data_IF_586516003411
#
_entry.id   IF_586516003411
#
_cell.length_a   1.000
_cell.length_b   1.000
_cell.length_c   1.000
_cell.angle_alpha   90.00
_cell.angle_beta   90.00
_cell.angle_gamma   90.00
#
_symmetry.space_group_name_H-M   'P 1'
#
loop_
_entity.id
_entity.type
_entity.pdbx_description
1 polymer ?
#
# COMPACT_ATOMS: atom_id res chain seq x y z
N UNK A 1 31.66 -1.24 -9.37
CA UNK A 1 30.83 -2.04 -9.24
C UNK A 1 30.19 -2.64 -10.83
N UNK A 2 29.23 -1.90 -11.21
CA UNK A 2 28.45 -2.14 -12.07
C UNK A 2 29.06 -3.58 -12.99
N UNK A 3 30.29 -3.24 -13.68
CA UNK A 3 30.85 -4.35 -14.41
C UNK A 3 31.45 -5.36 -13.82
N UNK A 4 31.69 -5.33 -12.27
CA UNK A 4 31.90 -6.52 -11.30
C UNK A 4 30.56 -7.13 -11.51
N UNK A 5 29.14 -6.57 -11.51
CA UNK A 5 27.89 -7.25 -11.07
C UNK A 5 27.51 -7.74 -12.42
N UNK A 6 28.13 -7.54 -13.66
CA UNK A 6 27.72 -7.96 -14.97
C UNK A 6 28.58 -9.07 -15.14
N UNK A 7 30.12 -9.25 -14.86
CA UNK A 7 30.75 -9.75 -15.25
C UNK A 7 31.06 -11.52 -13.86
N UNK A 8 29.44 -11.42 -13.28
CA UNK A 8 29.29 -12.02 -12.20
C UNK A 8 30.58 -12.47 -11.56
N UNK A 9 31.41 -11.39 -11.27
CA UNK A 9 32.77 -11.29 -10.10
C UNK A 9 31.98 -10.86 -8.29
N UNK A 10 31.21 -10.97 -8.62
CA UNK A 10 30.04 -10.01 -6.97
C UNK A 10 28.58 -10.27 -7.72
N UNK A 11 27.89 -10.73 -6.53
CA UNK A 11 26.70 -10.69 -6.60
C UNK A 11 26.12 -9.58 -5.82
N UNK A 12 24.36 -9.23 -6.58
CA UNK A 12 23.33 -8.42 -5.74
C UNK A 12 22.78 -9.07 -4.91
N UNK A 13 22.47 -8.52 -3.51
CA UNK A 13 21.82 -8.81 -2.35
C UNK A 13 20.61 -8.10 -2.42
N UNK A 14 19.31 -8.80 -2.41
CA UNK A 14 18.11 -8.09 -1.79
C UNK A 14 17.57 -8.42 -0.70
N UNK A 15 17.32 -7.58 0.48
CA UNK A 15 17.07 -7.71 2.01
C UNK A 15 15.43 -7.81 2.21
N UNK A 16 14.83 -8.62 2.09
CA UNK A 16 13.09 -8.65 2.00
C UNK A 16 12.63 -9.02 0.89
N UNK A 17 11.94 -10.23 0.99
CA UNK A 17 11.57 -10.95 -0.49
C UNK A 17 10.07 -10.39 -0.31
N UNK A 18 9.79 -9.51 0.09
CA UNK A 18 8.38 -9.08 0.00
C UNK A 18 7.34 -8.56 -1.07
N UNK A 19 6.42 -7.89 -1.74
CA UNK A 19 6.01 -7.54 -2.71
C UNK A 19 6.22 -6.48 -3.38
N UNK A 20 7.66 -5.75 -2.89
CA UNK A 20 8.32 -5.35 -3.62
C UNK A 20 9.73 -5.77 -3.77
N UNK A 21 10.47 -5.87 -2.88
CA UNK A 21 11.83 -6.87 -3.16
C UNK A 21 11.83 -7.98 -3.99
N UNK A 22 10.70 -9.15 -4.09
CA UNK A 22 10.83 -10.31 -4.76
C UNK A 22 10.55 -9.69 -6.41
N UNK A 23 10.12 -9.14 -7.02
CA UNK A 23 9.56 -8.79 -8.04
C UNK A 23 11.25 -7.65 -8.47
N UNK A 24 12.03 -6.75 -7.75
CA UNK A 24 12.98 -5.99 -7.82
C UNK A 24 14.21 -7.70 -8.04
N UNK A 25 13.80 -8.50 -7.44
CA UNK A 25 15.28 -9.57 -7.00
C UNK A 25 15.07 -9.93 -8.45
N UNK A 26 13.66 -10.55 -8.66
CA UNK A 26 13.35 -11.37 -10.19
C UNK A 26 13.75 -10.82 -11.57
N UNK A 27 13.64 -9.17 -11.32
CA UNK A 27 14.08 -8.32 -12.38
C UNK A 27 15.42 -8.42 -13.18
N UNK A 28 16.85 -8.07 -11.36
CA UNK A 28 17.90 -8.28 -11.50
C UNK A 28 18.60 -9.36 -11.57
N UNK A 29 17.80 -10.85 -11.27
CA UNK A 29 18.77 -11.78 -11.68
C UNK A 29 17.98 -12.36 -12.88
N UNK A 30 17.43 -11.31 -14.04
CA UNK A 30 17.75 -11.46 -15.95
C UNK A 30 19.03 -11.26 -15.87
N UNK A 31 19.84 -10.43 -15.14
CA UNK A 31 21.01 -9.59 -15.56
C UNK A 31 22.31 -9.95 -14.94
N UNK A 32 22.13 -10.24 -13.64
CA UNK A 32 23.39 -10.42 -12.65
C UNK A 32 23.04 -11.60 -11.55
N UNK A 33 24.00 -12.39 -10.84
CA UNK A 33 23.57 -13.25 -9.81
C UNK A 33 23.00 -12.25 -8.53
N UNK A 34 21.73 -12.74 -7.83
CA UNK A 34 21.77 -12.15 -7.04
C UNK A 34 21.01 -12.98 -5.84
N UNK A 35 21.26 -12.81 -4.66
CA UNK A 35 21.12 -13.28 -3.29
C UNK A 35 19.75 -12.39 -3.13
N UNK A 36 18.72 -13.35 -2.78
CA UNK A 36 17.58 -13.32 -2.09
C UNK A 36 17.63 -13.29 -0.43
N UNK A 37 17.37 -12.66 0.04
CA UNK A 37 17.30 -12.98 1.47
C UNK A 37 16.09 -12.34 2.31
N UNK A 38 15.59 -13.15 3.31
CA UNK A 38 14.11 -12.80 3.84
C UNK A 38 14.97 -13.31 5.31
N UNK A 39 13.99 -13.16 6.35
CA UNK A 39 14.42 -13.68 7.51
C UNK A 39 13.52 -14.85 7.92
N UNK A 40 12.15 -14.90 6.95
CA UNK A 40 11.11 -15.57 6.96
C UNK A 40 11.06 -17.01 6.22
N UNK A 41 11.75 -17.91 6.79
CA UNK A 41 11.75 -19.42 6.19
C UNK A 41 10.83 -20.10 5.52
N UNK A 42 9.38 -19.89 5.89
CA UNK A 42 8.43 -20.07 5.28
C UNK A 42 8.53 -20.10 3.85
N UNK A 43 8.52 -18.18 3.70
CA UNK A 43 8.89 -17.58 2.78
C UNK A 43 9.44 -18.09 2.12
N UNK A 44 10.91 -18.34 2.14
CA UNK A 44 11.90 -18.55 1.19
C UNK A 44 11.81 -20.15 0.67
N UNK A 45 11.21 -20.88 1.57
CA UNK A 45 10.70 -22.91 1.19
C UNK A 45 9.83 -22.52 -0.27
N UNK A 46 8.38 -21.77 -0.11
CA UNK A 46 7.67 -21.18 -1.50
C UNK A 46 8.19 -20.80 -2.16
N UNK A 47 9.24 -19.79 -2.30
CA UNK A 47 10.50 -19.14 -3.09
C UNK A 47 11.09 -20.19 -3.46
N UNK A 48 11.71 -20.99 -3.34
CA UNK A 48 12.66 -22.21 -3.69
C UNK A 48 11.82 -23.30 -4.65
N UNK A 49 10.39 -23.31 -4.29
CA UNK A 49 9.62 -24.07 -4.74
C UNK A 49 8.71 -23.31 -5.75
N UNK A 50 9.50 -22.55 -6.38
CA UNK A 50 8.74 -21.16 -7.33
C UNK A 50 7.54 -21.04 -6.93
N UNK A 51 7.71 -20.49 -5.34
CA UNK A 51 5.40 -19.94 -5.59
C UNK A 51 5.72 -18.93 -4.74
N UNK A 52 5.63 -17.54 -5.13
CA UNK A 52 5.48 -16.21 -4.18
C UNK A 52 3.87 -16.24 -4.02
N UNK A 53 5.12 -16.03 -2.55
CA UNK A 53 3.67 -15.83 -1.30
C UNK A 53 3.00 -15.08 -1.61
N UNK A 54 3.37 -14.01 -2.36
CA UNK A 54 2.39 -12.42 -2.49
C UNK A 54 1.31 -12.69 -3.56
N UNK A 55 0.94 -13.35 -4.40
CA UNK A 55 0.66 -14.16 -5.68
C UNK A 55 0.74 -13.25 -7.02
N UNK A 56 1.85 -12.36 -6.77
CA UNK A 56 2.22 -10.70 -7.42
C UNK A 56 2.58 -11.66 -8.71
N UNK A 57 3.30 -12.60 -8.72
CA UNK A 57 4.36 -13.04 -9.85
C UNK A 57 3.93 -14.68 -9.94
N UNK A 58 3.66 -14.68 -11.54
CA UNK A 58 3.58 -16.07 -12.01
C UNK A 58 4.50 -17.05 -12.01
N UNK A 59 4.61 -18.26 -11.70
CA UNK A 59 5.69 -19.43 -11.50
C UNK A 59 6.64 -19.33 -12.73
N UNK A 60 6.40 -18.92 -13.86
CA UNK A 60 7.24 -19.06 -15.14
C UNK A 60 8.37 -17.50 -14.95
N UNK A 61 8.45 -16.71 -13.80
CA UNK A 61 8.92 -15.64 -14.27
C UNK A 61 9.94 -16.62 -13.23
N UNK A 62 9.89 -17.49 -12.75
CA UNK A 62 11.37 -17.96 -10.91
C UNK A 62 12.29 -18.66 -12.49
N UNK A 63 12.07 -19.31 -13.73
CA UNK A 63 11.99 -20.01 -14.54
C UNK A 63 13.55 -19.71 -14.85
N UNK A 64 14.65 -20.10 -15.20
CA UNK A 64 16.26 -19.64 -15.51
C UNK A 64 16.66 -18.46 -14.80
N UNK A 65 16.12 -18.25 -13.92
CA UNK A 65 16.83 -16.69 -12.90
C UNK A 65 18.30 -17.35 -12.09
N UNK A 66 19.33 -15.80 -12.17
CA UNK A 66 20.29 -16.86 -11.12
C UNK A 66 19.72 -15.84 -10.14
N UNK A 67 19.50 -16.40 -9.34
CA UNK A 67 18.87 -16.12 -8.04
C UNK A 67 18.79 -17.31 -6.89
N UNK A 68 19.39 -16.87 -5.90
CA UNK A 68 19.64 -17.81 -4.21
C UNK A 68 18.99 -17.22 -3.57
N UNK A 69 17.95 -18.28 -2.86
CA UNK A 69 16.76 -17.80 -1.35
C UNK A 69 17.19 -18.06 -0.52
N UNK A 70 18.13 -17.61 0.80
CA UNK A 70 18.66 -17.93 2.21
C UNK A 70 18.05 -17.08 3.03
N UNK A 71 18.33 -17.54 4.28
CA UNK A 71 18.54 -16.44 5.64
C UNK A 71 19.79 -16.59 6.25
N UNK A 72 20.76 -17.46 5.74
CA UNK A 72 21.99 -16.55 5.96
C UNK A 72 22.75 -16.14 5.50
N UNK A 73 23.38 -15.16 6.66
CA UNK A 73 23.93 -14.00 6.88
C UNK A 73 25.22 -14.37 5.81
N UNK A 74 25.72 -15.16 6.30
CA UNK A 74 27.12 -15.69 6.06
C UNK A 74 27.36 -15.49 4.07
N UNK A 75 26.14 -16.06 3.75
CA UNK A 75 25.77 -15.93 2.25
C UNK A 75 25.88 -14.53 1.99
N UNK A 76 25.32 -13.42 2.75
CA UNK A 76 25.54 -12.15 1.96
C UNK A 76 26.55 -11.93 1.94
N UNK A 77 28.14 -12.13 1.96
CA UNK A 77 29.61 -12.11 2.28
C UNK A 77 29.89 -12.21 0.53
N UNK A 78 28.75 -12.53 -0.20
CA UNK A 78 29.53 -12.87 -1.57
C UNK A 78 28.67 -11.89 -2.29
N UNK A 79 27.95 -11.10 -1.79
CA UNK A 79 27.47 -9.87 -2.79
C UNK A 79 28.33 -8.56 -2.22
N UNK A 80 28.37 -7.56 -3.01
CA UNK A 80 28.86 -6.22 -3.00
C UNK A 80 27.90 -5.20 -3.33
N UNK A 81 26.59 -5.16 -3.69
CA UNK A 81 25.61 -4.49 -4.04
C UNK A 81 24.47 -5.18 -3.05
N UNK A 82 24.01 -4.18 -2.22
CA UNK A 82 23.23 -4.65 -1.08
C UNK A 82 21.47 -3.32 -1.47
N UNK A 83 20.72 -4.08 -1.92
CA UNK A 83 19.21 -3.49 -1.78
C UNK A 83 18.17 -3.93 -0.46
N UNK A 84 17.88 -2.75 0.36
CA UNK A 84 17.28 -2.91 1.30
C UNK A 84 15.27 -2.56 0.95
N UNK A 85 14.64 -3.77 0.67
CA UNK A 85 13.16 -3.37 0.91
C UNK A 85 12.72 -4.33 1.61
N UNK A 86 12.70 -3.65 2.95
CA UNK A 86 11.99 -4.24 3.72
C UNK A 86 10.65 -3.93 4.43
N UNK A 87 9.39 -4.08 5.15
CA UNK A 87 8.71 -2.98 5.43
C UNK A 87 8.72 -2.01 6.63
N UNK A 88 8.01 -1.19 6.37
CA UNK A 88 8.54 -0.08 7.43
C UNK A 88 6.46 0.44 7.73
N UNK A 89 6.47 -0.56 8.83
CA UNK A 89 4.81 0.21 8.91
C UNK A 89 4.68 0.82 10.16
N UNK A 90 3.17 1.25 10.98
CA UNK A 90 3.49 2.18 11.89
C UNK A 90 2.75 1.74 13.01
N UNK A 91 2.86 2.04 13.73
CA UNK A 91 2.14 0.93 15.22
C UNK A 91 0.87 1.73 15.50
N UNK A 92 0.41 1.69 16.88
CA UNK A 92 -0.78 1.63 17.27
C UNK A 92 -1.21 3.21 17.63
N UNK A 93 0.16 3.97 17.57
CA UNK A 93 -0.12 5.24 17.71
C UNK A 93 -0.13 6.27 16.46
N UNK A 94 0.36 5.36 15.27
CA UNK A 94 0.48 6.40 13.81
C UNK A 94 2.02 6.79 13.68
N UNK A 95 3.44 5.76 14.66
CA UNK A 95 4.76 6.44 14.55
C UNK A 95 5.06 5.55 13.75
N UNK A 96 6.23 5.75 12.96
CA UNK A 96 7.04 4.28 12.06
C UNK A 96 7.68 3.62 13.17
N UNK A 97 7.35 2.58 12.47
CA UNK A 97 8.20 1.65 13.39
C UNK A 97 9.45 1.11 12.61
N UNK A 98 10.37 1.81 12.59
CA UNK A 98 11.83 1.59 11.67
C UNK A 98 12.07 -0.13 11.97
N UNK A 99 11.99 -0.63 13.48
CA UNK A 99 12.39 -1.74 13.83
C UNK A 99 12.85 -2.75 12.73
N UNK A 100 12.49 -3.20 11.59
CA UNK A 100 12.54 -4.09 10.47
C UNK A 100 13.89 -3.63 9.47
N UNK A 101 13.96 -2.32 9.24
CA UNK A 101 14.52 -1.41 8.37
C UNK A 101 15.99 -1.56 9.06
N UNK A 102 15.99 -1.27 10.61
CA UNK A 102 17.49 -1.19 10.92
C UNK A 102 17.94 -2.43 11.90
N UNK A 103 17.23 -3.72 11.78
CA UNK A 103 17.45 -4.78 11.69
C UNK A 103 18.06 -5.61 10.23
N UNK A 104 17.17 -5.14 9.67
CA UNK A 104 18.07 -5.33 8.14
C UNK A 104 19.27 -4.49 7.57
N UNK A 105 19.48 -3.26 8.34
CA UNK A 105 20.71 -2.37 8.37
C UNK A 105 21.98 -3.03 8.82
N UNK A 106 21.46 -3.61 10.35
CA UNK A 106 22.73 -4.34 11.00
C UNK A 106 23.41 -5.43 10.39
N UNK A 107 21.80 -6.19 9.87
CA UNK A 107 22.41 -7.47 9.14
C UNK A 107 23.39 -7.05 7.81
N UNK A 108 23.20 -5.88 7.25
CA UNK A 108 24.14 -5.40 6.02
C UNK A 108 25.35 -5.53 6.60
N UNK A 109 25.15 -4.25 7.27
CA UNK A 109 26.72 -4.41 8.43
C UNK A 109 27.61 -5.22 8.67
N UNK A 110 27.13 -6.30 9.41
CA UNK A 110 27.64 -7.32 9.48
C UNK A 110 28.86 -7.96 8.23
N UNK A 111 28.78 -7.88 7.56
CA UNK A 111 28.58 -8.20 6.16
C UNK A 111 29.64 -7.22 5.61
N UNK A 112 29.34 -6.35 5.07
CA UNK A 112 29.86 -5.14 4.77
C UNK A 112 31.48 -4.77 4.37
N UNK A 113 32.10 -4.45 3.18
CA UNK A 113 33.40 -4.56 3.10
C UNK A 113 33.83 -3.48 2.17
N UNK A 114 34.54 -2.86 2.15
CA UNK A 114 35.46 -1.58 1.48
C UNK A 114 34.83 -1.71 0.24
N UNK A 115 34.38 -0.97 -0.54
CA UNK A 115 33.94 -0.72 -1.60
C UNK A 115 32.21 -1.22 -2.28
N UNK A 116 31.83 -1.83 -0.95
CA UNK A 116 30.71 -2.01 -1.39
C UNK A 116 29.24 -1.01 -1.58
N UNK A 117 27.89 -1.18 -1.67
CA UNK A 117 27.37 -0.32 -1.98
C UNK A 117 26.28 -0.92 -1.05
N UNK A 118 25.44 0.06 -0.67
CA UNK A 118 23.74 -0.05 0.29
C UNK A 118 23.17 0.69 0.05
N UNK A 119 21.91 0.68 -0.83
CA UNK A 119 20.31 1.06 -1.31
C UNK A 119 19.35 0.88 -0.69
N UNK A 120 18.61 1.33 -0.26
CA UNK A 120 17.50 1.52 0.80
C UNK A 120 16.26 1.87 -0.43
N UNK A 121 15.19 0.83 -0.50
CA UNK A 121 14.16 0.94 -1.19
C UNK A 121 12.79 1.41 -0.41
N UNK A 122 12.74 0.78 0.80
CA UNK A 122 12.21 0.49 1.78
C UNK A 122 11.28 2.65 1.84
N UNK A 123 10.06 2.70 2.35
CA UNK A 123 9.48 3.74 2.85
C UNK A 123 10.12 4.37 3.69
N UNK A 124 10.70 5.41 3.58
CA UNK A 124 11.20 6.38 4.82
C UNK A 124 10.58 7.73 4.99
N UNK A 125 10.59 8.54 6.19
CA UNK A 125 10.65 9.81 6.34
C UNK A 125 12.06 10.52 5.60
N UNK A 126 12.21 11.95 4.99
CA UNK A 126 13.48 12.73 4.51
C UNK A 126 14.47 12.42 5.88
N UNK A 127 15.21 11.98 5.68
CA UNK A 127 16.78 12.05 6.22
C UNK A 127 16.87 10.37 7.04
N UNK A 128 16.10 9.95 6.63
CA UNK A 128 15.87 8.88 7.80
C UNK A 128 17.12 7.82 7.32
N UNK A 129 17.36 7.64 6.33
CA UNK A 129 18.86 7.16 5.66
C UNK A 129 20.34 7.58 6.09
N UNK A 130 20.16 8.70 6.15
CA UNK A 130 21.42 9.48 6.57
C UNK A 130 21.72 9.66 8.28
N UNK A 131 20.25 9.95 9.52
CA UNK A 131 20.46 9.93 10.22
C UNK A 131 20.13 8.86 11.15
N UNK A 132 19.43 7.78 10.49
CA UNK A 132 19.37 6.38 11.58
C UNK A 132 19.83 5.80 10.74
N UNK A 133 20.30 5.50 9.41
CA UNK A 133 20.63 4.10 8.63
C UNK A 133 22.28 3.93 8.74
N UNK A 134 22.41 4.88 7.80
CA UNK A 134 24.00 5.25 7.88
C UNK A 134 25.07 5.02 9.18
N UNK A 135 24.77 5.65 10.19
CA UNK A 135 25.26 5.59 11.58
C UNK A 135 24.99 3.83 12.35
N UNK A 136 24.22 3.19 11.87
CA UNK A 136 24.58 1.87 12.25
C UNK A 136 25.10 0.94 11.29
N UNK A 137 25.05 1.43 9.92
CA UNK A 137 26.12 0.59 8.83
C UNK A 137 27.40 0.80 9.53
N UNK A 138 28.03 2.22 9.86
CA UNK A 138 29.09 2.67 10.40
C UNK A 138 29.84 2.39 12.03
N UNK A 139 28.42 1.79 13.00
CA UNK A 139 29.11 1.30 13.80
C UNK A 139 29.55 -0.07 13.68
N UNK A 140 28.47 -1.22 13.06
CA UNK A 140 28.27 -2.07 13.00
C UNK A 140 29.58 -2.97 12.15
N UNK A 141 30.09 -2.68 11.01
CA UNK A 141 31.24 -2.83 10.19
C UNK A 141 32.29 -1.97 10.16
N UNK A 142 32.38 -1.07 11.13
CA UNK A 142 33.47 -0.17 11.63
C UNK A 142 34.20 0.91 10.23
N UNK A 143 33.35 0.67 9.50
CA UNK A 143 34.23 1.55 8.00
C UNK A 143 33.22 2.85 7.39
N UNK A 144 33.38 3.64 6.78
CA UNK A 144 32.76 4.81 6.78
C UNK A 144 32.39 5.41 5.26
N UNK A 145 31.00 5.91 5.26
CA UNK A 145 30.47 5.94 4.32
C UNK A 145 30.81 7.04 3.41
N UNK A 146 31.22 7.17 2.18
CA UNK A 146 31.87 8.18 0.98
C UNK A 146 32.78 7.33 0.82
N UNK A 147 33.93 7.16 2.33
CA UNK A 147 35.37 6.28 1.71
C UNK A 147 35.61 4.88 1.65
N UNK A 148 34.86 4.26 2.74
CA UNK A 148 35.06 2.99 2.21
C UNK A 148 33.99 2.59 2.03
N UNK A 149 32.62 2.87 1.78
CA UNK A 149 31.39 2.16 1.45
C UNK A 149 30.58 3.21 0.86
N UNK A 150 29.64 3.01 0.04
CA UNK A 150 28.95 4.13 -0.44
C UNK A 150 26.89 3.74 -0.09
N UNK A 151 26.64 4.43 -0.13
CA UNK A 151 24.96 4.49 0.41
C UNK A 151 24.06 5.18 -0.54
N UNK A 152 23.26 4.43 -1.06
CA UNK A 152 22.25 5.24 -1.73
C UNK A 152 20.86 5.11 -1.27
N UNK A 153 19.57 5.85 -2.32
CA UNK A 153 18.25 5.65 -2.06
C UNK A 153 17.34 5.99 -2.83
N UNK A 154 16.74 4.86 -3.47
CA UNK A 154 16.39 4.35 -4.36
C UNK A 154 14.22 4.08 -5.00
N UNK A 155 13.43 4.70 -4.12
CA UNK A 155 11.87 4.45 -3.40
C UNK A 155 11.29 3.87 -4.87
N UNK A 156 10.47 2.72 -4.12
CA UNK A 156 9.63 1.79 -4.58
C UNK A 156 8.62 2.74 -5.63
N UNK A 157 8.04 2.45 -6.51
CA UNK A 157 6.91 2.78 -7.18
C UNK A 157 5.60 2.74 -7.81
N UNK A 158 6.06 1.19 -7.49
CA UNK A 158 4.72 0.12 -7.91
C UNK A 158 3.85 0.17 -7.20
N UNK A 159 2.82 0.11 -7.61
CA UNK A 159 1.35 0.07 -7.07
C UNK A 159 0.61 -1.39 -7.18
N UNK A 160 0.59 -1.97 -6.13
CA UNK A 160 0.55 -3.28 -6.13
C UNK A 160 -1.06 -3.64 -6.62
N UNK A 161 -1.21 -5.09 -7.21
CA UNK A 161 -2.57 -5.21 -8.50
C UNK A 161 -2.35 -4.46 -9.76
N UNK A 162 -1.17 -3.00 -10.20
CA UNK A 162 -1.31 -2.55 -11.69
C UNK A 162 -0.60 -3.14 -12.24
N UNK A 163 -1.09 -3.49 -13.65
CA UNK A 163 -0.46 -4.76 -14.39
C UNK A 163 0.19 -3.45 -15.65
N UNK A 164 -0.24 -2.28 -15.61
CA UNK A 164 0.43 -1.42 -16.88
C UNK A 164 1.44 -0.55 -15.99
N UNK A 165 1.67 -0.15 -14.61
CA UNK A 165 2.64 0.78 -14.28
C UNK A 165 3.29 -0.63 -13.64
N UNK A 166 4.80 -0.77 -14.71
CA UNK A 166 5.70 -1.94 -13.32
C UNK A 166 7.06 -1.31 -13.43
N UNK A 167 7.52 -2.14 -12.61
CA UNK A 167 8.75 -1.83 -12.47
C UNK A 167 9.76 -0.92 -14.30
N UNK A 168 9.75 -2.23 -15.07
CA UNK A 168 10.00 -1.81 -16.00
C UNK A 168 9.77 -0.23 -17.35
N UNK A 169 8.52 0.20 -17.15
CA UNK A 169 7.60 1.25 -17.63
C UNK A 169 7.58 2.61 -16.63
N UNK A 170 7.75 2.31 -15.56
CA UNK A 170 7.89 3.81 -14.20
C UNK A 170 8.97 4.25 -14.39
N UNK A 171 9.48 5.65 -14.68
CA UNK A 171 10.66 6.08 -14.64
C UNK A 171 10.87 5.91 -12.64
N UNK A 172 11.80 5.38 -12.19
CA UNK A 172 12.39 5.24 -10.91
C UNK A 172 13.23 6.65 -10.51
N UNK A 173 13.05 6.75 -9.17
CA UNK A 173 13.67 7.71 -8.92
C UNK A 173 15.76 7.42 -8.17
N UNK A 174 16.62 7.85 -8.06
CA UNK A 174 18.12 7.37 -7.75
C UNK A 174 18.38 8.49 -6.88
N UNK A 175 19.35 7.77 -5.87
CA UNK A 175 20.31 8.90 -5.39
C UNK A 175 21.20 8.32 -4.47
N UNK A 176 22.17 8.91 -4.60
CA UNK A 176 23.71 8.47 -3.77
C UNK A 176 24.04 9.60 -3.14
N UNK A 177 25.40 9.33 -1.71
CA UNK A 177 25.50 10.30 -0.61
C UNK A 177 26.73 10.66 -1.34
N UNK A 178 27.15 10.87 -2.59
CA UNK A 178 28.36 11.14 -4.02
C UNK A 178 27.87 11.14 -5.02
N UNK A 179 28.60 11.68 -5.71
CA UNK A 179 28.31 11.58 -7.34
C UNK A 179 29.15 10.24 -8.02
N UNK A 180 30.16 9.95 -7.36
CA UNK A 180 30.25 8.41 -7.49
C UNK A 180 29.23 7.33 -7.47
N UNK A 181 28.56 7.54 -6.01
CA UNK A 181 27.28 6.58 -5.54
C UNK A 181 26.33 6.79 -6.59
N UNK A 182 25.66 8.20 -6.73
CA UNK A 182 24.51 8.15 -8.15
C UNK A 182 24.75 7.63 -9.08
N UNK A 183 25.97 7.73 -9.87
CA UNK A 183 26.29 7.33 -11.29
C UNK A 183 26.18 5.66 -11.03
N UNK A 184 27.34 4.91 -9.76
CA UNK A 184 26.98 3.48 -10.31
C UNK A 184 25.38 2.97 -10.04
N UNK A 185 25.09 3.46 -8.91
CA UNK A 185 23.38 3.12 -8.37
C UNK A 185 22.87 3.65 -9.98
N UNK A 186 22.98 4.60 -10.59
CA UNK A 186 22.09 4.70 -11.72
C UNK A 186 22.23 4.08 -13.01
N UNK A 187 23.44 3.43 -13.36
CA UNK A 187 24.25 2.21 -13.99
C UNK A 187 23.64 1.00 -13.60
N UNK A 188 23.71 0.52 -12.62
CA UNK A 188 23.21 -0.41 -11.98
C UNK A 188 21.52 -1.00 -11.87
N UNK A 189 20.10 0.45 -11.75
CA UNK A 189 18.94 0.03 -12.05
C UNK A 189 18.41 0.62 -13.55
N UNK A 190 19.21 1.14 -14.80
CA UNK A 190 19.05 0.88 -16.10
C UNK A 190 19.08 -0.56 -16.13
N UNK A 191 19.51 -1.74 -15.98
CA UNK A 191 19.91 -2.79 -16.08
C UNK A 191 18.08 -3.44 -16.03
N UNK A 192 17.33 -2.81 -14.82
CA UNK A 192 16.06 -3.05 -14.38
C UNK A 192 15.02 -2.16 -14.80
N UNK A 193 15.09 -0.84 -15.45
CA UNK A 193 14.19 -0.15 -15.78
C UNK A 193 14.59 0.68 -16.91
N UNK A 194 13.65 0.45 -17.79
CA UNK A 194 13.69 1.25 -19.38
C UNK A 194 13.00 2.57 -19.52
N UNK A 195 12.18 2.52 -18.73
CA UNK A 195 11.23 4.43 -18.55
C UNK A 195 12.36 5.08 -18.47
N UNK A 196 13.47 5.10 -18.16
CA UNK A 196 14.84 6.01 -17.58
C UNK A 196 14.62 6.39 -15.99
N UNK A 197 15.54 7.26 -15.51
CA UNK A 197 15.95 7.44 -14.07
C UNK A 197 15.71 8.44 -14.04
N UNK A 198 15.06 9.11 -12.47
CA UNK A 198 15.08 10.20 -12.27
C UNK A 198 16.25 10.69 -11.38
N UNK A 199 17.67 11.19 -11.57
CA UNK A 199 18.50 11.63 -10.62
C UNK A 199 18.62 12.87 -9.65
N UNK A 200 17.97 12.26 -8.30
CA UNK A 200 17.36 13.04 -7.27
C UNK A 200 18.70 13.74 -6.92
N UNK A 201 19.07 15.42 -6.56
CA UNK A 201 20.35 16.09 -6.25
C UNK A 201 20.85 15.39 -4.75
N UNK A 202 20.29 14.54 -3.56
CA UNK A 202 20.43 14.25 -2.62
C UNK A 202 19.40 12.96 -2.15
N UNK A 203 19.84 12.20 -0.93
CA UNK A 203 19.09 11.15 -0.48
C UNK A 203 17.59 11.05 0.24
N UNK A 204 17.66 12.83 0.67
CA UNK A 204 16.34 13.52 1.54
C UNK A 204 16.06 13.93 0.33
N UNK A 205 16.21 14.46 -0.74
CA UNK A 205 14.97 14.59 -2.18
C UNK A 205 14.44 13.62 -2.47
N UNK A 206 15.54 12.38 -2.28
CA UNK A 206 14.28 10.88 -3.44
C UNK A 206 13.47 10.90 -1.88
N UNK A 207 14.01 10.06 -0.55
CA UNK A 207 12.64 9.95 0.27
C UNK A 207 11.56 10.84 0.24
N UNK A 208 11.73 12.16 0.11
CA UNK A 208 11.00 13.32 0.53
C UNK A 208 10.08 13.15 -0.73
N UNK A 209 10.71 12.80 -1.95
CA UNK A 209 9.26 12.45 -3.21
C UNK A 209 8.55 11.65 -3.27
N UNK A 210 9.25 10.08 -2.24
CA UNK A 210 7.82 9.35 -2.13
C UNK A 210 7.31 9.76 -1.02
N UNK A 211 7.68 10.02 -0.24
CA UNK A 211 6.22 10.19 0.54
C UNK A 211 5.30 11.53 0.45
N UNK A 212 6.01 12.46 -0.46
CA UNK A 212 5.22 13.60 -0.54
C UNK A 212 3.98 12.60 -2.16
N UNK A 213 3.97 12.04 -2.91
CA UNK A 213 3.23 11.06 -3.76
C UNK A 213 2.37 10.31 -2.99
N UNK A 214 2.64 10.08 -1.82
CA UNK A 214 1.50 9.34 -1.55
C UNK A 214 0.83 10.40 -0.52
N UNK A 215 1.09 11.02 0.03
CA UNK A 215 0.56 12.62 1.09
C UNK A 215 -0.25 13.24 0.45
N UNK A 216 0.15 13.70 -1.15
CA UNK A 216 -0.57 14.53 -1.93
C UNK A 216 -1.96 13.79 -2.02
N UNK A 217 -1.79 12.18 -2.61
CA UNK A 217 -2.77 11.69 -3.04
C UNK A 217 -3.74 12.20 -1.42
N UNK A 218 -3.51 11.66 -0.28
CA UNK A 218 -4.30 11.10 0.55
C UNK A 218 -5.31 12.78 1.31
N UNK A 219 -4.67 13.93 0.57
CA UNK A 219 -4.93 14.91 1.09
C UNK A 219 -5.98 15.40 0.43
N UNK A 220 -5.99 14.53 -1.21
CA UNK A 220 -7.06 15.33 -2.39
C UNK A 220 -7.97 14.42 -1.53
N UNK A 221 -7.87 13.17 -1.64
CA UNK A 221 -9.13 12.53 -1.53
C UNK A 221 -9.88 13.10 0.02
N UNK A 222 -8.67 13.48 0.87
CA UNK A 222 -9.71 14.23 2.48
C UNK A 222 -10.84 15.40 1.97
N UNK A 223 -10.20 16.33 1.01
CA UNK A 223 -11.14 17.06 0.11
C UNK A 223 -12.04 16.76 -0.14
N UNK A 224 -12.08 15.77 -0.86
CA UNK A 224 -13.21 14.80 -1.88
C UNK A 224 -14.42 14.43 -0.58
N UNK A 225 -13.57 13.66 0.52
CA UNK A 225 -14.41 13.10 1.35
C UNK A 225 -14.98 14.44 1.96
N UNK A 226 -14.15 15.20 3.05
CA UNK A 226 -14.99 16.48 3.23
C UNK A 226 -16.36 16.98 2.51
N UNK A 227 -16.15 17.34 0.85
CA UNK A 227 -17.01 17.88 -0.19
C UNK A 227 -18.20 17.07 0.26
N UNK A 228 -17.83 15.47 0.29
CA UNK A 228 -19.56 14.43 0.00
C UNK A 228 -19.90 14.55 1.20
N UNK A 229 -19.30 14.98 2.59
CA UNK A 229 -20.00 14.86 3.92
C UNK A 229 -20.82 16.38 3.45
N UNK A 230 -20.33 17.33 2.96
CA UNK A 230 -20.91 18.65 2.68
C UNK A 230 -22.47 18.91 1.93
N UNK A 231 -22.27 17.81 0.87
CA UNK A 231 -23.12 18.20 -0.08
C UNK A 231 -24.05 17.06 0.31
N UNK A 232 -23.55 15.63 0.73
CA UNK A 232 -24.42 14.82 1.43
C UNK A 232 -25.55 15.61 2.41
N UNK A 233 -25.55 16.99 3.68
CA UNK A 233 -26.43 17.48 3.90
C UNK A 233 -27.22 18.37 3.67
N UNK A 234 -26.53 18.89 1.80
CA UNK A 234 -27.14 19.61 1.37
C UNK A 234 -28.03 19.19 0.70
N UNK A 235 -28.39 17.83 0.32
CA UNK A 235 -28.97 16.60 -0.27
C UNK A 235 -28.48 16.64 -2.14
N UNK A 236 -27.24 17.84 -2.09
CA UNK A 236 -26.63 17.25 -3.63
C UNK A 236 -26.06 16.59 -3.65
N UNK A 237 -26.01 15.75 -4.69
CA UNK A 237 -24.85 14.65 -5.21
C UNK A 237 -23.65 14.64 -5.48
N UNK A 238 -22.69 14.29 -4.51
CA UNK A 238 -21.17 14.50 -4.97
C UNK A 238 -20.77 14.30 -6.11
N UNK A 239 -20.86 12.86 -6.51
CA UNK A 239 -20.22 12.88 -8.22
C UNK A 239 -21.16 13.51 -9.11
N UNK A 240 -22.32 14.32 -9.33
CA UNK A 240 -22.69 15.34 -10.47
C UNK A 240 -21.73 16.60 -10.35
N UNK A 241 -21.73 16.91 -9.10
CA UNK A 241 -20.92 17.85 -8.84
C UNK A 241 -19.67 17.79 -9.21
N UNK A 242 -18.68 16.56 -9.27
CA UNK A 242 -17.61 16.17 -9.48
C UNK A 242 -17.67 16.25 -10.74
N UNK A 243 -18.31 15.47 -11.72
CA UNK A 243 -18.70 15.79 -13.36
C UNK A 243 -19.09 16.91 -14.15
N UNK A 244 -19.55 17.65 -12.80
CA UNK A 244 -19.90 19.20 -13.49
C UNK A 244 -17.99 19.80 -13.78
N UNK A 245 -17.29 19.69 -12.14
CA UNK A 245 -16.15 20.29 -11.77
C UNK A 245 -15.30 19.80 -12.94
N UNK A 246 -15.34 18.52 -12.72
CA UNK A 246 -14.09 17.58 -14.49
C UNK A 246 -14.17 18.20 -15.48
N UNK A 247 -15.49 19.47 -15.85
CA UNK A 247 -15.26 19.72 -17.17
C UNK A 247 -14.12 21.02 -17.77
N UNK A 248 -13.42 21.04 -16.66
CA UNK A 248 -12.53 22.33 -16.62
C UNK A 248 -11.18 21.42 -16.57
N UNK A 249 -10.63 21.65 -17.58
CA UNK A 249 -9.06 21.50 -18.03
C UNK A 249 -8.09 21.46 -17.22
N UNK A 250 -8.15 22.32 -15.72
CA UNK A 250 -7.15 21.75 -14.54
C UNK A 250 -7.82 21.06 -13.66
N UNK A 251 -9.04 21.20 -13.16
CA UNK A 251 -9.90 20.06 -12.18
C UNK A 251 -9.26 18.72 -12.01
N UNK A 252 -8.52 18.11 -11.24
CA UNK A 252 -7.97 17.32 -10.57
C UNK A 252 -8.72 16.12 -10.24
N UNK A 253 -8.80 14.65 -11.14
CA UNK A 253 -10.41 13.75 -11.57
C UNK A 253 -10.11 12.94 -9.65
N UNK A 254 -9.97 13.31 -9.05
CA UNK A 254 -9.97 12.91 -7.70
C UNK A 254 -11.27 12.32 -7.11
N UNK A 255 -12.05 11.42 -6.23
CA UNK A 255 -13.19 10.92 -5.83
C UNK A 255 -13.27 10.55 -4.91
N UNK A 256 -14.29 10.68 -3.01
CA UNK A 256 -14.55 10.49 -2.85
C UNK A 256 -14.24 8.42 -2.38
N UNK A 257 -13.86 8.46 -0.93
CA UNK A 257 -13.67 6.98 -1.13
C UNK A 257 -13.07 6.85 0.18
N UNK A 258 -12.97 5.02 0.48
CA UNK A 258 -12.32 4.67 1.93
C UNK A 258 -10.88 4.44 1.45
N UNK A 259 -9.62 5.42 2.26
CA UNK A 259 -8.55 5.14 2.41
C UNK A 259 -7.90 4.69 3.22
N UNK A 260 -7.48 2.95 2.64
CA UNK A 260 -6.53 2.04 3.26
C UNK A 260 -5.57 1.80 2.81
N UNK A 261 -4.86 0.24 3.13
CA UNK A 261 -4.11 -0.04 2.47
C UNK A 261 -2.33 0.32 3.35
N UNK A 262 -1.28 0.16 3.36
CA UNK A 262 -0.08 0.28 2.82
C UNK A 262 0.83 1.72 2.88
N UNK A 263 0.27 2.17 2.27
CA UNK A 263 0.67 3.28 1.36
C UNK A 263 0.31 4.51 1.90
N UNK A 264 -1.10 4.81 0.86
CA UNK A 264 -1.64 6.09 0.67
C UNK A 264 -2.34 6.61 2.64
N UNK A 265 -2.76 5.46 3.45
CA UNK A 265 -3.31 5.20 4.49
C UNK A 265 -1.73 5.93 6.10
N UNK A 266 -0.50 5.44 5.59
CA UNK A 266 0.82 5.51 6.55
C UNK A 266 1.51 5.99 6.31
N UNK A 267 1.77 6.62 4.55
CA UNK A 267 3.00 7.82 4.27
C UNK A 267 2.92 9.17 4.69
N UNK A 268 1.89 9.57 4.75
CA UNK A 268 1.23 10.79 5.46
C UNK A 268 2.10 10.69 7.03
N UNK A 269 1.86 10.09 7.69
CA UNK A 269 2.71 9.82 9.41
C UNK A 269 4.05 9.86 9.27
N UNK A 270 5.07 9.41 8.67
CA UNK A 270 6.10 9.51 8.40
C UNK A 270 6.55 10.95 8.10
N UNK A 271 5.87 11.74 7.36
CA UNK A 271 6.15 12.86 7.22
C UNK A 271 5.64 13.93 8.33
N UNK A 272 4.47 13.40 8.97
CA UNK A 272 3.79 14.30 9.96
C UNK A 272 5.19 13.59 11.73
N UNK A 273 5.64 12.53 11.73
CA UNK A 273 6.82 12.26 12.13
C UNK A 273 7.70 13.24 12.42
N UNK A 274 8.38 13.30 11.36
CA UNK A 274 9.70 14.40 11.10
C UNK A 274 9.28 15.14 10.91
N UNK A 275 8.12 15.83 11.20
CA UNK A 275 7.66 17.70 11.13
C UNK A 275 7.62 17.64 12.95
N UNK A 276 7.03 16.83 13.50
CA UNK A 276 7.13 16.63 14.76
C UNK A 276 8.67 17.24 15.53
N UNK A 277 10.03 16.39 15.13
CA UNK A 277 10.70 16.43 15.34
C UNK A 277 11.55 17.54 14.87
N UNK A 278 10.79 18.19 13.89
CA UNK A 278 11.71 19.77 13.72
C UNK A 278 10.74 20.57 14.00
N UNK A 279 9.84 20.47 15.37
CA UNK A 279 8.98 21.71 15.86
C UNK A 279 7.68 22.17 14.78
N UNK A 280 7.43 21.45 14.46
CA UNK A 280 6.38 22.25 13.10
C UNK A 280 4.98 20.84 13.20
N UNK A 281 3.89 21.88 13.28
CA UNK A 281 2.34 20.87 13.78
C UNK A 281 2.40 20.91 11.88
N UNK A 282 2.14 19.66 11.22
CA UNK A 282 0.99 19.77 10.39
C UNK A 282 -0.29 19.52 10.30
N UNK A 283 -0.45 21.06 9.74
CA UNK A 283 -2.16 21.11 10.26
C UNK A 283 -2.99 20.61 8.81
N UNK A 284 -2.44 20.86 7.51
CA UNK A 284 -3.29 20.02 6.29
C UNK A 284 -3.44 18.18 6.43
N UNK A 285 -2.01 17.82 6.54
CA UNK A 285 -2.10 16.50 6.71
C UNK A 285 -2.86 15.85 7.62
N UNK A 286 -2.80 16.10 8.75
CA UNK A 286 -3.64 15.65 9.97
C UNK A 286 -4.72 15.49 9.56
N UNK A 287 -5.59 16.94 9.55
CA UNK A 287 -6.62 16.89 8.95
C UNK A 287 -6.94 16.63 7.90
N UNK A 288 -6.40 16.46 7.28
CA UNK A 288 -6.66 15.10 5.88
C UNK A 288 -6.61 14.00 6.55
N UNK A 289 -5.88 13.20 7.13
CA UNK A 289 -5.79 12.07 7.58
C UNK A 289 -7.29 12.02 8.94
N UNK A 290 -7.43 12.49 9.57
CA UNK A 290 -8.52 12.30 10.56
C UNK A 290 -9.85 12.42 9.62
N UNK A 291 -10.17 13.27 8.56
CA UNK A 291 -10.91 13.34 7.37
C UNK A 291 -11.17 11.87 7.08
N UNK A 292 -10.17 11.29 6.37
CA UNK A 292 -10.33 10.24 5.35
C UNK A 292 -9.71 8.71 6.38
N UNK A 293 -9.64 8.99 7.73
CA UNK A 293 -9.76 7.89 9.40
C UNK A 293 -11.44 7.74 8.97
N UNK A 294 -12.02 8.89 9.47
CA UNK A 294 -13.43 8.82 10.18
C UNK A 294 -14.29 8.72 8.91
N UNK A 295 -14.07 8.42 7.88
CA UNK A 295 -15.19 7.90 6.37
C UNK A 295 -15.75 6.79 6.96
N UNK A 296 -15.04 5.65 7.40
CA UNK A 296 -15.16 3.95 7.52
C UNK A 296 -16.68 4.74 8.69
N UNK A 297 -16.72 5.13 9.69
CA UNK A 297 -17.57 5.36 10.47
C UNK A 297 -18.44 6.29 10.15
N UNK A 298 -18.49 7.51 9.02
CA UNK A 298 -19.13 8.17 8.67
C UNK A 298 -20.57 7.61 7.92
N UNK A 299 -19.87 6.63 7.26
CA UNK A 299 -20.83 5.41 6.26
C UNK A 299 -21.41 4.83 7.23
N UNK A 300 -20.95 4.43 7.80
CA UNK A 300 -22.13 3.05 9.47
C UNK A 300 -22.73 3.79 9.71
N UNK A 301 -22.90 5.26 10.37
CA UNK A 301 -23.59 5.99 11.35
C UNK A 301 -24.57 6.61 9.86
N UNK A 302 -24.45 6.58 8.53
CA UNK A 302 -25.60 7.19 7.61
C UNK A 302 -26.43 6.29 7.24
N UNK A 303 -25.90 4.99 6.74
CA UNK A 303 -26.59 4.02 6.65
C UNK A 303 -27.73 2.80 7.76
N UNK A 304 -27.20 3.63 9.19
CA UNK A 304 -28.31 3.24 10.07
C UNK A 304 -29.03 4.33 10.55
N UNK A 305 -28.72 5.74 9.96
CA UNK A 305 -29.99 6.83 10.33
C UNK A 305 -30.73 6.28 8.91
N UNK A 306 -30.56 6.20 7.71
CA UNK A 306 -31.14 5.57 6.76
C UNK A 306 -32.06 4.31 6.94
N UNK A 307 -31.78 3.50 7.65
CA UNK A 307 -32.60 2.06 8.41
C UNK A 307 -33.30 2.53 9.23
N UNK A 308 -33.25 3.21 10.23
CA UNK A 308 -34.04 4.07 10.93
C UNK A 308 -35.31 5.05 10.80
N UNK A 309 -34.31 5.95 9.82
CA UNK A 309 -35.69 6.49 8.96
C UNK A 309 -37.19 5.75 7.79
N UNK A 310 -36.42 4.56 7.68
CA UNK A 310 -37.63 3.74 7.09
C UNK A 310 -38.35 3.41 8.36
N UNK A 311 -38.40 3.37 9.53
CA UNK A 311 -38.94 2.90 10.83
C UNK A 311 -38.78 1.41 11.18
N UNK A 312 -37.77 1.07 10.69
CA UNK A 312 -36.52 -0.26 11.37
C UNK A 312 -36.02 -0.27 12.41
N UNK A 313 -35.94 -1.26 13.59
CA UNK A 313 -35.06 -1.26 14.66
C UNK A 313 -33.51 -1.40 13.99
N UNK A 314 -32.35 -0.61 14.06
CA UNK A 314 -31.41 -1.32 13.92
C UNK A 314 -30.68 -2.40 14.72
N UNK A 315 -31.21 -2.37 16.17
CA UNK A 315 -30.86 -3.72 16.97
C UNK A 315 -31.45 -4.98 16.54
N UNK A 316 -29.98 -5.91 15.84
CA UNK A 316 -30.91 -6.86 15.22
C UNK A 316 -31.34 -7.27 13.57
N UNK A 317 -31.19 -5.73 13.34
CA UNK A 317 -31.02 -5.44 11.82
C UNK A 317 -29.88 -6.72 11.23
N UNK A 318 -30.65 -6.41 10.12
CA UNK A 318 -29.34 -7.68 9.08
C UNK A 318 -28.88 -6.73 7.91
N UNK A 319 -27.34 -6.47 7.90
CA UNK A 319 -26.77 -5.90 6.86
C UNK A 319 -25.47 -6.69 6.13
N UNK A 320 -25.49 -6.55 5.15
CA UNK A 320 -25.14 -7.30 4.05
C UNK A 320 -23.47 -6.29 3.75
N UNK A 321 -22.27 -6.08 4.21
CA UNK A 321 -21.04 -5.51 3.42
C UNK A 321 -20.35 -6.31 2.10
N UNK A 322 -20.16 -5.80 1.26
CA UNK A 322 -19.52 -6.13 -0.11
C UNK A 322 -18.24 -5.66 -0.01
N UNK A 323 -17.16 -6.52 -0.01
CA UNK A 323 -16.06 -5.75 -0.15
C UNK A 323 -15.44 -5.78 1.19
N UNK A 324 -14.39 -6.78 1.60
CA UNK A 324 -13.31 -6.34 2.72
C UNK A 324 -12.17 -5.90 2.26
N UNK A 325 -11.32 -5.77 0.93
CA UNK A 325 -10.10 -5.48 0.42
C UNK A 325 -10.01 -3.89 0.66
N UNK A 326 -8.91 -3.17 0.37
CA UNK A 326 -8.59 -1.99 0.91
C UNK A 326 -8.51 -1.13 -0.51
N UNK A 327 -8.87 -1.86 -1.72
CA UNK A 327 -9.04 -1.39 -3.06
C UNK A 327 -9.88 -2.52 -3.94
N UNK A 328 -10.29 -2.12 -5.27
CA UNK A 328 -10.36 -3.15 -5.82
C UNK A 328 -9.92 -4.16 -6.67
N UNK A 329 -10.66 -5.82 -6.49
CA UNK A 329 -9.85 -6.64 -7.15
C UNK A 329 -8.42 -6.92 -7.14
N UNK A 330 -7.98 -6.57 -5.61
CA UNK A 330 -6.74 -7.51 -4.73
C UNK A 330 -6.62 -7.94 -3.68
N UNK A 331 -6.56 -8.90 -3.48
CA UNK A 331 -6.55 -9.98 -2.18
C UNK A 331 -5.90 -9.12 -1.10
N UNK A 332 -5.54 -7.81 -0.82
CA UNK A 332 -4.65 -7.43 0.28
C UNK A 332 -6.31 -6.50 0.91
N UNK A 333 -5.70 -6.72 2.31
CA UNK A 333 -6.89 -6.73 2.99
C UNK A 333 -6.47 -5.65 4.31
N UNK A 334 -4.89 -5.27 4.22
CA UNK A 334 -4.50 -4.42 5.44
C UNK A 334 -5.00 -3.30 5.20
N UNK A 335 -4.87 -2.72 6.73
CA UNK A 335 -5.82 -1.49 6.90
C UNK A 335 -6.74 -1.12 6.36
N UNK A 336 -7.93 -2.29 6.08
CA UNK A 336 -9.37 -1.86 5.52
C UNK A 336 -9.90 -0.90 6.28
N UNK A 337 -10.50 0.26 5.92
CA UNK A 337 -11.80 0.73 6.33
C UNK A 337 -12.73 0.20 6.35
N UNK A 338 -12.96 -0.75 5.74
CA UNK A 338 -14.23 -1.34 5.69
C UNK A 338 -14.74 -2.42 7.01
N UNK A 339 -13.11 -2.65 7.96
CA UNK A 339 -13.78 -2.81 9.04
C UNK A 339 -14.29 -2.04 9.78
N UNK A 340 -13.51 -0.61 9.39
CA UNK A 340 -14.46 0.95 10.39
C UNK A 340 -15.90 0.56 10.28
N UNK A 341 -16.58 0.46 8.98
CA UNK A 341 -18.05 0.33 8.65
C UNK A 341 -19.12 -1.00 9.59
N UNK A 342 -18.08 -2.26 9.35
CA UNK A 342 -18.32 -3.50 10.07
C UNK A 342 -18.38 -3.18 11.75
N UNK A 343 -17.48 -2.42 12.27
CA UNK A 343 -17.63 -1.97 13.67
C UNK A 343 -18.61 -0.98 14.12
N UNK A 344 -18.61 0.09 13.23
CA UNK A 344 -19.95 0.78 13.64
C UNK A 344 -21.57 0.53 13.47
N UNK A 345 -21.55 -0.64 12.43
CA UNK A 345 -22.87 -1.75 12.53
C UNK A 345 -22.74 -2.28 13.73
N UNK A 346 -22.32 -2.99 14.16
CA UNK A 346 -21.82 -4.16 15.31
C UNK A 346 -22.24 -3.26 16.96
N UNK A 347 -21.50 -1.76 16.60
CA UNK A 347 -21.61 -0.89 17.78
C UNK A 347 -23.27 -0.58 18.12
N UNK A 348 -23.99 -0.53 17.20
CA UNK A 348 -25.24 -0.63 16.65
C UNK A 348 -26.54 -1.79 17.16
N UNK A 349 -25.58 -2.42 17.31
CA UNK A 349 -26.18 -3.78 17.49
C UNK A 349 -26.57 -4.43 15.84
N UNK A 350 -26.22 -4.37 15.11
CA UNK A 350 -27.19 -4.87 14.23
C UNK A 350 -26.08 -6.24 13.98
N UNK A 351 -26.53 -7.15 12.88
CA UNK A 351 -26.06 -7.88 12.61
C UNK A 351 -25.11 -8.51 11.50
N UNK A 352 -23.68 -8.38 10.96
CA UNK A 352 -23.36 -7.87 9.57
C UNK A 352 -22.68 -9.17 9.09
N UNK A 353 -23.10 -9.45 7.89
CA UNK A 353 -22.56 -10.32 7.09
C UNK A 353 -21.51 -9.78 6.14
N UNK A 354 -20.27 -10.29 5.94
CA UNK A 354 -19.58 -10.19 4.95
C UNK A 354 -19.14 -10.88 3.43
N UNK A 355 -18.88 -10.13 2.23
CA UNK A 355 -18.22 -11.01 1.47
C UNK A 355 -17.62 -10.58 0.81
N UNK A 356 -16.46 -11.15 0.51
CA UNK A 356 -15.27 -10.87 -0.76
C UNK A 356 -15.06 -11.43 -1.68
N UNK A 357 -14.75 -11.22 -2.88
CA UNK A 357 -14.00 -12.33 -3.74
C UNK A 357 -12.93 -12.47 -3.76
N UNK A 358 -12.17 -11.79 -3.22
CA UNK A 358 -10.81 -11.93 -3.59
C UNK A 358 -10.41 -11.84 -2.12
N UNK A 359 -10.78 -11.57 -1.08
CA UNK A 359 -9.82 -11.65 0.48
C UNK A 359 -10.10 -13.04 0.25
N UNK A 360 -8.90 -13.65 1.42
CA UNK A 360 -8.60 -14.84 1.89
C UNK A 360 -9.42 -14.57 3.57
N UNK A 361 -10.18 -15.75 3.44
CA UNK A 361 -11.32 -15.43 4.85
C UNK A 361 -10.40 -16.43 5.91
N UNK A 362 -9.39 -16.73 5.98
CA UNK A 362 -8.70 -16.88 6.88
C UNK A 362 -7.61 -15.88 7.21
N UNK A 363 -7.56 -14.82 6.51
CA UNK A 363 -6.83 -13.58 6.47
C UNK A 363 -7.30 -12.47 7.58
N UNK A 364 -8.74 -12.50 6.67
CA UNK A 364 -9.91 -11.82 7.62
C UNK A 364 -9.98 -12.68 8.86
N UNK A 365 -10.50 -13.53 9.10
CA UNK A 365 -10.37 -13.92 10.37
C UNK A 365 -9.47 -13.79 11.18
N UNK A 366 -8.17 -13.79 10.50
CA UNK A 366 -7.13 -13.91 11.93
C UNK A 366 -6.81 -12.20 12.22
N UNK A 367 -6.96 -11.39 11.09
CA UNK A 367 -6.43 -10.15 11.22
C UNK A 367 -7.94 -8.87 12.22
N UNK A 368 -9.14 -9.36 11.50
CA UNK A 368 -10.43 -8.51 12.07
C UNK A 368 -11.14 -9.25 13.06
N UNK A 369 -10.72 -10.73 12.83
CA UNK A 369 -11.98 -11.47 13.74
C UNK A 369 -13.24 -11.58 12.77
N UNK A 370 -13.35 -11.25 11.65
CA UNK A 370 -14.42 -11.29 10.51
C UNK A 370 -14.72 -12.55 9.91
N UNK A 371 -15.72 -13.49 10.16
CA UNK A 371 -15.99 -14.84 9.22
C UNK A 371 -16.84 -14.29 7.61
N UNK A 372 -16.53 -14.04 6.80
CA UNK A 372 -16.28 -14.22 5.51
C UNK A 372 -18.23 -14.87 5.04
N UNK A 373 -18.79 -14.42 4.53
CA UNK A 373 -19.76 -15.52 3.62
C UNK A 373 -19.78 -15.76 2.63
N UNK A 374 -20.00 -17.17 1.79
CA UNK A 374 -19.89 -17.37 0.64
C UNK A 374 -20.53 -16.22 -0.55
N UNK A 375 -22.12 -16.52 -0.09
CA UNK A 375 -23.18 -16.06 -0.44
C UNK A 375 -24.23 -15.39 0.31
N UNK A 376 -25.20 -14.34 -0.16
CA UNK A 376 -26.33 -14.38 0.59
C UNK A 376 -27.24 -15.18 1.22
N UNK A 377 -27.20 -15.33 2.59
CA UNK A 377 -27.95 -16.30 3.55
C UNK A 377 -29.07 -16.12 4.20
N UNK A 378 -29.58 -14.86 4.27
CA UNK A 378 -31.17 -14.30 4.49
C UNK A 378 -31.15 -12.90 3.71
N UNK A 379 -32.76 -12.50 4.25
CA UNK A 379 -32.66 -11.06 3.98
C UNK A 379 -32.07 -9.96 4.53
N UNK A 380 -31.61 -9.23 3.95
CA UNK A 380 -31.10 -7.57 4.37
C UNK A 380 -31.63 -6.29 4.40
N UNK A 381 -31.74 -6.33 5.63
CA UNK A 381 -32.61 -4.22 5.64
C UNK A 381 -31.41 -3.48 5.03
N UNK A 382 -30.23 -3.58 5.07
CA UNK A 382 -29.50 -2.65 4.58
C UNK A 382 -27.58 -3.65 3.59
N UNK A 383 -27.98 -3.45 2.05
CA UNK A 383 -26.59 -3.55 1.57
C UNK A 383 -25.64 -2.45 1.48
N UNK A 384 -24.08 -2.83 2.24
CA UNK A 384 -23.54 -1.96 1.48
C UNK A 384 -22.20 -2.47 0.51
N UNK A 385 -22.02 -1.84 -0.59
CA UNK A 385 -21.14 -1.77 -1.40
C UNK A 385 -19.62 -0.98 -1.15
N UNK A 386 -19.12 -2.23 -0.39
CA UNK A 386 -18.12 -0.93 0.15
C UNK A 386 -17.13 -0.48 -0.70
N UNK A 387 -16.34 -2.00 -1.60
CA UNK A 387 -15.07 -2.02 -2.63
C UNK A 387 -16.50 -2.46 -3.56
N UNK A 388 -15.47 -1.64 -5.02
CA UNK A 388 -16.64 -1.79 -6.31
C UNK A 388 -15.79 -3.00 -6.97
N UNK A 389 -15.72 -4.09 -6.78
CA UNK A 389 -15.09 -5.40 -7.61
C UNK A 389 -15.87 -5.41 -8.94
N UNK A 390 -14.90 -5.67 -10.07
CA UNK A 390 -15.35 -6.04 -11.27
C UNK A 390 -16.91 -6.87 -10.77
N UNK A 391 -16.57 -7.85 -10.53
CA UNK A 391 -17.90 -8.93 -10.09
C UNK A 391 -19.11 -8.14 -9.90
N UNK A 392 -18.77 -7.05 -9.29
CA UNK A 392 -19.86 -6.91 -8.06
C UNK A 392 -20.65 -5.04 -9.15
N UNK A 393 -19.68 -5.08 -10.58
CA UNK A 393 -20.57 -4.25 -11.62
C UNK A 393 -21.22 -4.40 -12.04
N UNK A 394 -21.79 -6.15 -12.53
CA UNK A 394 -22.10 -6.74 -13.10
C UNK A 394 -23.81 -6.65 -12.28
N UNK A 395 -24.35 -6.58 -11.29
CA UNK A 395 -25.38 -6.70 -10.27
C UNK A 395 -26.19 -5.48 -10.83
N UNK A 396 -27.30 -6.17 -10.59
CA UNK A 396 -28.29 -5.08 -11.44
C UNK A 396 -29.44 -5.07 -9.73
N UNK A 397 -30.19 -3.85 -9.75
CA UNK A 397 -31.18 -3.56 -9.10
C UNK A 397 -32.23 -4.88 -8.37
N UNK A 398 -32.70 -5.62 -9.67
CA UNK A 398 -33.18 -6.88 -9.46
C UNK A 398 -32.30 -8.11 -8.61
N UNK A 399 -30.97 -7.90 -8.64
CA UNK A 399 -30.16 -8.92 -7.64
C UNK A 399 -30.55 -8.44 -5.89
N UNK A 400 -30.31 -7.23 -6.17
CA UNK A 400 -30.11 -6.34 -4.43
C UNK A 400 -31.45 -6.11 -4.27
N UNK A 401 -32.84 -6.53 -4.94
CA UNK A 401 -34.26 -6.96 -3.98
C UNK A 401 -34.42 -8.48 -3.87
N UNK A 402 -33.77 -8.96 -4.83
CA UNK A 402 -33.80 -10.59 -4.68
C UNK A 402 -33.29 -10.99 -3.25
N UNK A 403 -32.16 -10.09 -2.64
CA UNK A 403 -31.47 -10.47 -1.18
C UNK A 403 -31.71 -9.45 -0.07
N UNK A 404 -32.85 -8.71 -0.39
CA UNK A 404 -33.35 -7.53 0.65
C UNK A 404 -34.79 -7.36 1.27
N UNK A 405 -34.71 -7.10 2.39
CA UNK A 405 -36.37 -6.75 2.81
C UNK A 405 -37.24 -5.88 2.04
N UNK A 406 -38.53 -5.18 2.53
CA UNK A 406 -38.96 -4.26 1.63
C UNK A 406 -38.17 -3.00 2.58
N UNK A 407 -38.09 -1.92 1.82
CA UNK A 407 -37.93 -0.84 2.17
C UNK A 407 -36.11 -0.68 2.58
N UNK A 408 -35.63 -1.66 1.71
CA UNK A 408 -34.25 -1.92 2.32
C UNK A 408 -33.16 -0.86 1.49
N UNK A 409 -32.03 -0.37 2.44
CA UNK A 409 -30.64 0.81 1.74
C UNK A 409 -29.69 -0.17 0.79
N UNK A 410 -29.74 0.32 -0.37
CA UNK A 410 -28.35 0.42 -1.07
C UNK A 410 -27.85 1.45 -0.48
N UNK A 411 -26.60 1.21 -0.25
CA UNK A 411 -25.39 2.25 0.19
C UNK A 411 -24.13 1.76 -0.83
N UNK A 412 -23.98 2.84 -2.07
CA UNK A 412 -22.89 2.58 -2.81
C UNK A 412 -21.66 3.25 -2.68
N UNK A 413 -20.64 2.55 -1.85
CA UNK A 413 -19.18 4.36 -1.40
C UNK A 413 -18.95 4.94 -2.85
N UNK A 414 -18.62 3.90 -3.68
CA UNK A 414 -18.47 4.45 -5.22
C UNK A 414 -19.25 5.16 -6.10
N UNK A 415 -20.50 4.92 -5.84
CA UNK A 415 -21.54 5.72 -6.82
C UNK A 415 -21.61 4.86 -8.32
N UNK A 416 -21.55 3.29 -8.13
CA UNK A 416 -20.75 2.55 -9.35
C UNK A 416 -22.46 2.30 -9.96
N UNK A 417 -23.77 2.30 -8.96
CA UNK A 417 -24.96 2.09 -9.42
C UNK A 417 -25.70 3.23 -9.51
N UNK A 418 -25.48 4.72 -9.50
CA UNK A 418 -26.12 5.80 -9.54
C UNK A 418 -26.61 5.74 -11.12
N UNK A 419 -27.94 5.67 -10.76
CA UNK A 419 -28.92 6.05 -12.07
C UNK A 419 -29.17 4.54 -12.39
N UNK A 420 -28.95 3.61 -12.05
CA UNK A 420 -30.03 2.05 -12.15
C UNK A 420 -30.39 1.84 -11.09
N UNK A 421 -30.86 2.47 -9.88
CA UNK A 421 -31.06 1.77 -8.57
C UNK A 421 -32.42 2.85 -8.72
N UNK A 422 -34.19 2.22 -8.89
CA UNK A 422 -34.96 3.00 -8.45
C UNK A 422 -36.09 2.84 -7.68
N UNK A 423 -36.20 1.63 -7.51
CA UNK A 423 -37.37 1.09 -6.44
C UNK A 423 -36.58 0.88 -4.75
N UNK A 424 -35.20 1.17 -4.67
CA UNK A 424 -34.49 0.76 -3.74
C UNK A 424 -34.49 2.40 -2.92
N UNK A 425 -34.11 2.38 -1.87
CA UNK A 425 -33.26 3.34 -0.88
C UNK A 425 -32.09 3.60 -1.06
N UNK A 426 -31.67 4.28 -2.24
CA UNK A 426 -30.02 4.69 -2.69
C UNK A 426 -29.52 5.37 -2.38
N UNK A 427 -28.29 5.35 -1.64
CA UNK A 427 -27.58 6.19 -1.51
C UNK A 427 -25.84 6.14 -1.60
N UNK A 428 -25.28 6.99 -1.97
CA UNK A 428 -23.57 7.14 -2.37
C UNK A 428 -23.25 8.48 -1.47
N UNK A 429 -21.56 8.66 -1.71
CA UNK A 429 -20.97 9.28 -1.09
C UNK A 429 -20.99 10.92 -1.74
#
# INVERSE_FOLDING_TARGET
>A
MYTKLLDKQTKLALIGLGYVGLPIAMEFAKHVSVIGFDINEDRLDKLRNCIDPCGELPTEVFEHKDITFTSSIEKLREASFYVIAVPTPIDSHNEPDLSPLLGATRTVGKVLKRGDYVVYESTVYPGCTEEDCIPILEEVSGLRVGEDFKVGYSPERINPGDKVHTLLNTVKIVSGCDAEALETISEVYKLVVQAGLHRAPSIKVAEAAKIIENTQRDVNIALMNELSIIFDRMGVNTFDVLKAAGTKWNFLPFSPGLVGGHCIGVDPYYLVHKAKELQYHTKMINSGRYVNDSMGRYIGKKVVKKIISQGKNILGAHVLVMGMTFKENVSDIRNSKVADIINEFKDFGAEVDVMDPFASPLEVLQEYGIRLVERPGKKYDAVVVAVAHTTYLKLDESYFMSITNEHAVLADVKGVYRGSIHQMIYWSL
#
